data_IF_696996444788
#
_entry.id   IF_696996444788
#
_cell.length_a   1.000
_cell.length_b   1.000
_cell.length_c   1.000
_cell.angle_alpha   90.00
_cell.angle_beta   90.00
_cell.angle_gamma   90.00
#
_symmetry.space_group_name_H-M   'P 1'
#
loop_
_entity.id
_entity.type
_entity.pdbx_description
1 polymer ?
#
# COMPACT_ATOMS: atom_id res chain seq x y z
N UNK A 1 3.61 -5.39 21.14
CA UNK A 1 4.53 -7.10 21.30
C UNK A 1 4.99 -7.59 19.84
N UNK A 2 6.52 -7.43 19.56
CA UNK A 2 7.25 -8.23 18.42
C UNK A 2 6.73 -9.37 17.87
N UNK A 3 6.46 -9.68 16.99
CA UNK A 3 6.30 -10.97 16.03
C UNK A 3 6.77 -12.13 16.14
N UNK A 4 6.78 -13.22 16.71
CA UNK A 4 7.66 -14.05 17.02
C UNK A 4 8.09 -14.48 15.75
N UNK A 5 9.05 -15.65 15.16
CA UNK A 5 9.41 -16.01 13.63
C UNK A 5 8.96 -16.70 13.08
N UNK A 6 8.08 -17.81 14.10
CA UNK A 6 6.81 -18.49 13.92
C UNK A 6 5.99 -17.55 12.81
N UNK A 7 5.45 -16.20 13.65
CA UNK A 7 4.23 -15.53 12.80
C UNK A 7 4.75 -14.98 11.62
N UNK A 8 5.98 -14.75 11.77
CA UNK A 8 6.74 -13.93 10.92
C UNK A 8 6.67 -15.03 9.26
N UNK A 9 7.15 -15.92 9.32
CA UNK A 9 7.36 -16.66 8.36
C UNK A 9 5.86 -17.04 7.98
N UNK A 10 5.04 -17.35 9.13
CA UNK A 10 2.99 -17.57 8.48
C UNK A 10 2.68 -16.40 7.91
N UNK A 11 2.69 -15.40 8.41
CA UNK A 11 2.40 -14.05 7.22
C UNK A 11 3.09 -13.47 6.06
N UNK A 12 4.31 -14.38 6.08
CA UNK A 12 5.43 -14.15 4.74
C UNK A 12 4.41 -14.97 3.51
N UNK A 13 4.77 -16.32 3.96
CA UNK A 13 3.82 -17.30 3.37
C UNK A 13 2.75 -17.11 3.10
N UNK A 14 1.77 -16.34 3.71
CA UNK A 14 0.26 -16.01 3.65
C UNK A 14 0.61 -14.55 2.00
N UNK A 15 0.93 -13.62 2.47
CA UNK A 15 1.17 -12.42 1.83
C UNK A 15 1.90 -12.76 0.53
N UNK A 16 2.65 -14.21 0.04
CA UNK A 16 3.52 -14.37 -0.80
C UNK A 16 2.60 -14.96 -2.03
N UNK A 17 1.41 -15.09 -1.80
CA UNK A 17 0.52 -16.06 -2.63
C UNK A 17 -0.40 -14.90 -3.76
N UNK A 18 0.26 -13.46 -3.78
CA UNK A 18 0.24 -12.27 -4.56
C UNK A 18 1.25 -11.69 -5.20
N UNK A 19 1.28 -12.53 -6.63
CA UNK A 19 2.36 -11.92 -7.03
C UNK A 19 2.16 -10.41 -8.03
N UNK A 20 2.42 -9.49 -7.68
CA UNK A 20 2.52 -8.60 -8.38
C UNK A 20 4.05 -8.21 -8.45
N UNK A 21 4.72 -7.68 -9.54
CA UNK A 21 6.17 -7.64 -9.40
C UNK A 21 6.73 -6.16 -9.29
N UNK A 22 7.15 -5.75 -8.05
CA UNK A 22 7.58 -4.31 -8.00
C UNK A 22 6.34 -3.30 -7.19
N UNK A 23 5.44 -3.98 -7.14
CA UNK A 23 4.00 -3.38 -6.26
C UNK A 23 4.11 -3.93 -4.78
N UNK A 24 4.65 -5.09 -4.51
CA UNK A 24 4.69 -5.99 -3.52
C UNK A 24 6.28 -6.03 -2.65
N UNK A 25 6.30 -5.56 -1.27
CA UNK A 25 7.11 -5.94 -0.51
C UNK A 25 7.63 -7.43 -0.40
N UNK A 26 8.93 -7.48 -0.76
CA UNK A 26 9.61 -8.87 -0.65
C UNK A 26 9.29 -9.48 0.71
N UNK A 27 9.88 -10.76 0.94
CA UNK A 27 9.42 -11.35 2.30
C UNK A 27 10.64 -10.78 3.07
N UNK A 28 12.01 -10.43 2.31
CA UNK A 28 12.86 -10.02 3.50
C UNK A 28 12.69 -8.35 4.34
N UNK A 29 12.09 -7.68 3.11
CA UNK A 29 11.02 -6.46 3.68
C UNK A 29 10.24 -6.42 4.79
N UNK A 30 9.26 -7.22 4.67
CA UNK A 30 8.09 -8.31 5.64
C UNK A 30 8.88 -8.17 6.94
N UNK A 31 9.68 -9.33 6.21
CA UNK A 31 10.67 -9.45 7.86
C UNK A 31 10.88 -8.80 8.59
N UNK A 32 11.55 -7.70 8.18
CA UNK A 32 12.50 -6.71 8.98
C UNK A 32 11.47 -5.54 9.54
N UNK A 33 10.58 -5.27 8.98
CA UNK A 33 9.35 -4.50 9.65
C UNK A 33 8.68 -5.19 10.37
N UNK A 34 8.35 -6.54 10.39
CA UNK A 34 7.97 -6.98 11.70
C UNK A 34 8.53 -7.98 12.73
N UNK A 35 10.17 -8.04 12.63
CA UNK A 35 11.28 -8.19 13.25
C UNK A 35 11.49 -7.13 14.58
N UNK A 36 10.83 -6.39 14.60
CA UNK A 36 10.65 -5.09 15.90
C UNK A 36 9.14 -4.73 15.95
N UNK A 37 9.40 -4.34 17.42
CA UNK A 37 8.30 -3.71 18.07
C UNK A 37 8.84 -2.34 17.64
N UNK A 38 7.95 -1.73 16.39
CA UNK A 38 7.89 -0.10 16.06
C UNK A 38 7.29 0.69 17.04
N UNK A 39 6.10 0.08 17.77
CA UNK A 39 5.08 0.98 18.49
C UNK A 39 4.47 1.58 17.38
N UNK A 40 3.41 2.50 17.94
CA UNK A 40 2.70 3.64 17.15
C UNK A 40 2.62 4.87 17.37
N UNK A 41 1.51 5.69 16.82
CA UNK A 41 1.06 5.66 15.19
C UNK A 41 3.04 5.66 14.37
N UNK A 42 2.59 4.92 13.38
CA UNK A 42 3.65 5.15 12.18
C UNK A 42 2.58 5.38 10.98
N UNK A 43 3.70 6.29 10.06
CA UNK A 43 2.55 6.88 9.19
C UNK A 43 3.60 6.21 7.89
N UNK A 44 2.74 5.73 7.27
CA UNK A 44 2.99 4.48 5.50
C UNK A 44 2.63 5.57 4.32
N UNK A 45 4.29 6.46 3.88
CA UNK A 45 4.27 7.06 2.97
C UNK A 45 4.61 6.39 1.73
N UNK A 46 3.39 6.87 0.42
CA UNK A 46 3.21 6.05 -0.11
C UNK A 46 3.57 7.03 -1.40
N UNK A 47 4.31 6.53 -2.35
CA UNK A 47 4.46 7.28 -3.70
C UNK A 47 4.13 6.98 -5.06
N UNK A 48 3.06 7.15 -5.71
CA UNK A 48 2.16 6.30 -6.32
C UNK A 48 2.29 6.97 -8.13
N UNK A 49 2.62 6.35 -8.72
CA UNK A 49 2.87 6.36 -10.18
C UNK A 49 1.39 5.18 -11.00
N UNK A 50 0.77 6.09 -11.56
CA UNK A 50 -0.22 5.07 -12.46
C UNK A 50 -0.19 4.77 -13.74
N UNK A 51 -0.43 4.04 -14.70
CA UNK A 51 -0.69 3.67 -15.56
C UNK A 51 -2.00 4.95 -16.25
N UNK A 52 -1.55 5.67 -17.62
CA UNK A 52 -2.81 6.19 -18.54
C UNK A 52 -3.76 5.66 -18.36
N UNK A 53 -3.89 4.12 -18.79
CA UNK A 53 -5.35 3.60 -18.99
C UNK A 53 -4.23 2.24 -18.13
N UNK A 54 -5.89 1.67 -17.39
CA UNK A 54 -5.65 0.25 -16.52
C UNK A 54 -5.07 -0.91 -16.95
N UNK A 55 -4.27 -1.48 -16.34
CA UNK A 55 -3.91 -2.80 -17.34
C UNK A 55 -4.64 -4.02 -15.92
N UNK A 56 -5.92 -3.99 -16.60
CA UNK A 56 -6.70 -5.69 -15.96
C UNK A 56 -6.13 -6.83 -16.67
N UNK A 57 -6.28 -7.62 -16.23
CA UNK A 57 -5.54 -8.94 -16.88
C UNK A 57 -6.52 -9.75 -17.79
N UNK A 58 -8.04 -8.85 -17.74
CA UNK A 58 -9.08 -9.93 -17.83
C UNK A 58 -10.39 -9.15 -18.75
N UNK A 59 -10.26 -8.61 -19.57
CA UNK A 59 -11.23 -9.12 -20.57
C UNK A 59 -11.39 -7.63 -21.98
N UNK A 60 -11.89 -7.71 -23.57
CA UNK A 60 -11.57 -7.06 -24.15
C UNK A 60 -12.97 -6.28 -23.62
N UNK A 61 -13.57 -6.66 -22.89
CA UNK A 61 -14.78 -5.10 -22.61
C UNK A 61 -14.68 -4.18 -21.42
N UNK A 62 -13.37 -4.56 -20.45
CA UNK A 62 -13.07 -3.87 -19.59
C UNK A 62 -13.11 -1.97 -19.93
N UNK A 63 -14.37 -1.64 -19.06
CA UNK A 63 -14.38 -0.12 -19.79
C UNK A 63 -12.71 0.24 -19.60
N UNK A 64 -12.45 1.06 -20.37
CA UNK A 64 -10.81 2.42 -20.29
C UNK A 64 -11.14 2.97 -19.51
N UNK A 65 -10.33 2.84 -18.58
CA UNK A 65 -10.41 3.54 -17.24
C UNK A 65 -8.92 4.09 -16.95
N UNK A 66 -8.90 5.25 -16.24
CA UNK A 66 -7.52 5.55 -16.00
C UNK A 66 -6.95 4.49 -14.86
N UNK A 67 -5.21 5.21 -14.93
CA UNK A 67 -4.88 4.31 -13.87
C UNK A 67 -5.29 4.61 -12.43
N UNK A 68 -5.47 5.56 -12.43
CA UNK A 68 -5.82 6.32 -11.21
C UNK A 68 -7.31 6.04 -10.72
N UNK A 69 -7.95 5.92 -11.96
CA UNK A 69 -9.83 5.73 -11.23
C UNK A 69 -9.53 4.32 -10.65
N UNK A 70 -9.08 3.01 -11.22
CA UNK A 70 -8.49 1.99 -10.71
C UNK A 70 -8.23 1.77 -9.73
N UNK A 71 -6.91 2.84 -9.09
CA UNK A 71 -6.63 3.08 -8.10
C UNK A 71 -7.54 3.15 -7.12
N UNK A 72 -8.02 4.32 -7.11
CA UNK A 72 -9.41 5.14 -6.30
C UNK A 72 -10.66 4.00 -5.92
N UNK A 73 -10.74 3.08 -6.97
CA UNK A 73 -11.59 2.14 -6.12
C UNK A 73 -10.96 1.04 -5.12
N UNK A 74 -9.74 0.81 -5.56
CA UNK A 74 -8.43 0.12 -4.32
C UNK A 74 -8.92 1.08 -3.61
N UNK A 75 -8.45 2.22 -3.32
CA UNK A 75 -8.00 3.36 -2.47
C UNK A 75 -9.47 3.05 -1.73
N UNK A 76 -10.09 3.44 -1.71
CA UNK A 76 -11.97 3.60 -1.36
C UNK A 76 -12.13 2.18 -0.21
N UNK A 77 -11.78 1.12 -0.52
CA UNK A 77 -11.74 -0.18 -0.02
C UNK A 77 -10.77 -0.10 1.09
N UNK A 78 -9.56 0.41 0.70
CA UNK A 78 -7.97 0.24 1.58
C UNK A 78 -8.20 1.34 3.05
N UNK A 79 -8.48 2.31 2.44
CA UNK A 79 -8.89 3.44 3.10
C UNK A 79 -10.43 3.09 4.55
N UNK A 80 -11.22 2.70 3.97
CA UNK A 80 -12.17 1.63 5.34
C UNK A 80 -11.61 0.95 6.05
N UNK A 81 -10.74 0.14 5.41
CA UNK A 81 -10.20 -0.90 6.40
C UNK A 81 -9.06 0.04 7.54
N UNK A 82 -8.43 0.87 7.15
CA UNK A 82 -7.26 1.81 7.59
C UNK A 82 -8.38 2.49 8.67
N UNK A 83 -9.59 2.73 8.41
CA UNK A 83 -10.16 3.99 9.78
C UNK A 83 -10.83 2.65 10.59
N UNK A 84 -11.44 1.95 10.06
CA UNK A 84 -12.00 0.42 10.80
C UNK A 84 -11.25 -0.03 12.40
N UNK A 85 -9.32 -0.34 11.91
CA UNK A 85 -8.51 0.02 12.47
C UNK A 85 -8.23 0.95 13.22
N UNK A 86 -8.80 2.30 13.43
CA UNK A 86 -8.80 3.10 14.07
C UNK A 86 -7.28 3.72 13.60
N UNK A 87 -6.86 3.67 12.36
CA UNK A 87 -6.12 4.57 11.59
C UNK A 87 -6.82 5.88 10.91
N UNK A 88 -5.81 6.88 10.68
CA UNK A 88 -6.54 8.12 9.32
C UNK A 88 -5.60 8.05 8.18
N UNK A 89 -6.28 8.80 7.21
CA UNK A 89 -5.70 9.36 6.10
C UNK A 89 -4.87 10.29 6.64
N UNK A 90 -3.71 10.48 6.39
CA UNK A 90 -3.38 11.91 7.26
C UNK A 90 -3.02 12.67 6.25
N UNK A 91 -2.65 12.35 4.88
CA UNK A 91 -2.77 13.45 3.69
C UNK A 91 -3.04 12.68 2.72
N UNK A 92 -3.15 13.30 1.29
CA UNK A 92 -3.55 12.88 -0.16
C UNK A 92 -3.26 13.95 -0.89
N UNK A 93 -1.95 13.88 -1.68
CA UNK A 93 -1.47 15.21 -2.48
C UNK A 93 -0.98 14.83 -3.54
N UNK A 94 -1.06 16.03 -4.74
CA UNK A 94 -1.07 15.45 -6.20
C UNK A 94 0.69 15.99 -5.93
N UNK A 95 1.21 15.36 -6.86
CA UNK A 95 2.77 15.70 -7.25
C UNK A 95 2.76 16.70 -8.35
N UNK A 96 3.24 18.31 -8.12
CA UNK A 96 3.05 19.14 -9.15
C UNK A 96 4.61 19.11 -9.47
N UNK A 97 5.94 18.63 -8.90
CA UNK A 97 6.95 18.60 -9.25
C UNK A 97 8.22 17.95 -8.27
N UNK A 98 9.19 17.11 -9.25
CA UNK A 98 10.61 17.15 -8.07
C UNK A 98 11.67 18.26 -8.62
N UNK A 99 11.92 18.63 -7.48
CA UNK A 99 12.52 20.25 -7.45
C UNK A 99 13.74 19.40 -7.77
N UNK A 100 14.37 18.85 -6.58
CA UNK A 100 15.60 17.98 -6.46
C UNK A 100 15.40 16.12 -5.81
N UNK A 101 16.51 15.53 -6.92
CA UNK A 101 16.31 14.49 -6.67
C UNK A 101 16.51 13.36 -8.36
N UNK A 102 16.20 12.30 -7.65
CA UNK A 102 16.18 11.79 -9.32
C UNK A 102 14.77 11.58 -10.07
N UNK A 103 14.29 11.79 -10.88
CA UNK A 103 13.37 12.64 -12.01
C UNK A 103 12.18 10.72 -12.20
N UNK A 104 11.77 10.76 -10.83
CA UNK A 104 11.10 9.53 -10.73
C UNK A 104 9.75 10.12 -10.93
N UNK A 105 8.41 9.03 -11.83
CA UNK A 105 7.18 9.97 -12.31
C UNK A 105 6.47 9.79 -11.40
N UNK A 106 6.13 10.58 -10.18
CA UNK A 106 5.26 9.92 -9.28
C UNK A 106 3.94 11.31 -9.27
N UNK A 107 3.11 10.38 -9.62
CA UNK A 107 1.79 11.44 -9.55
C UNK A 107 0.92 12.50 -8.02
N UNK A 108 0.84 11.00 -7.30
CA UNK A 108 0.54 11.11 -6.09
C UNK A 108 1.12 10.83 -5.03
N UNK A 109 1.43 11.81 -3.75
CA UNK A 109 1.59 11.20 -2.53
C UNK A 109 0.58 10.85 -1.32
N UNK A 110 0.14 9.60 -0.83
CA UNK A 110 -0.35 9.43 0.36
C UNK A 110 -0.02 9.12 1.55
N UNK A 111 -0.30 9.80 2.49
CA UNK A 111 0.48 9.04 3.77
C UNK A 111 -1.21 8.67 4.76
N UNK A 112 -1.04 7.83 4.97
CA UNK A 112 -2.34 6.60 6.24
C UNK A 112 -1.21 6.22 7.17
N UNK A 113 -1.53 6.63 8.56
CA UNK A 113 -1.46 6.40 9.60
C UNK A 113 -2.35 5.44 10.00
N UNK A 114 -1.55 4.22 10.84
CA UNK A 114 -1.52 3.45 11.59
C UNK A 114 -1.30 3.23 13.00
N UNK A 115 -2.48 2.70 13.90
CA UNK A 115 -1.92 2.78 15.15
C UNK A 115 -0.87 2.21 15.60
N UNK A 116 -0.31 0.21 14.62
CA UNK A 116 0.43 0.08 15.01
C UNK A 116 0.88 -1.05 13.60
N UNK A 117 1.52 -1.61 13.63
CA UNK A 117 2.38 -2.64 12.37
C UNK A 117 0.94 -3.79 12.23
N UNK A 118 0.53 -4.31 13.04
CA UNK A 118 -0.82 -5.52 13.29
C UNK A 118 -1.77 -5.06 12.88
N UNK A 119 -2.38 -3.79 12.89
CA UNK A 119 -3.55 -2.94 12.13
C UNK A 119 -3.46 -3.17 10.30
N UNK A 120 -2.21 -2.70 10.32
CA UNK A 120 -1.63 -3.06 8.94
C UNK A 120 -1.89 -4.63 8.45
N UNK A 121 -1.27 -5.12 8.80
CA UNK A 121 -1.03 -6.74 8.90
C UNK A 121 -2.69 -7.14 8.70
N UNK A 122 -3.67 -7.25 9.54
CA UNK A 122 -5.32 -7.41 9.56
C UNK A 122 -5.56 -7.12 8.49
N UNK A 123 -5.21 -5.85 8.09
CA UNK A 123 -5.39 -4.86 6.71
C UNK A 123 -5.33 -6.50 5.46
N UNK A 124 -4.07 -6.40 5.54
CA UNK A 124 -3.62 -7.39 3.95
C UNK A 124 -4.07 -8.58 4.36
N UNK A 125 -5.14 -8.93 5.22
CA UNK A 125 -5.67 -10.30 5.51
C UNK A 125 -7.15 -10.13 5.38
N UNK A 126 -7.39 -9.30 5.04
CA UNK A 126 -8.81 -8.85 4.82
C UNK A 126 -9.07 -9.56 3.63
N UNK A 127 -10.14 -10.71 3.14
CA UNK A 127 -11.14 -11.08 2.07
C UNK A 127 -11.36 -10.36 0.89
N UNK A 128 -11.56 -8.44 1.38
CA UNK A 128 -12.54 -7.40 0.68
C UNK A 128 -11.27 -6.86 0.32
N UNK A 129 -10.11 -6.69 1.42
CA UNK A 129 -8.91 -5.56 0.87
C UNK A 129 -8.30 -6.41 -0.48
N UNK A 130 -8.07 -8.05 -0.71
CA UNK A 130 -7.53 -8.89 -1.27
C UNK A 130 -8.56 -8.39 -2.43
N UNK A 131 -10.02 -8.82 -2.41
CA UNK A 131 -10.88 -8.74 -3.94
C UNK A 131 -10.47 -7.43 -4.29
N UNK A 132 -10.20 -6.10 -3.91
CA UNK A 132 -9.92 -4.73 -4.27
C UNK A 132 -8.44 -4.95 -5.05
N UNK A 133 -7.32 -5.57 -4.92
CA UNK A 133 -6.25 -5.75 -5.18
C UNK A 133 -5.68 -5.94 -6.41
N UNK A 134 -6.71 -6.34 -7.51
CA UNK A 134 -6.83 -6.27 -8.64
C UNK A 134 -6.75 -4.75 -9.58
N UNK A 135 -7.64 -3.98 -8.76
CA UNK A 135 -7.79 -2.75 -9.32
C UNK A 135 -6.50 -2.16 -8.82
N UNK A 136 -5.82 -2.20 -7.93
CA UNK A 136 -4.65 -1.46 -7.48
C UNK A 136 -3.35 -1.75 -8.28
N UNK A 137 -3.58 -3.14 -8.64
CA UNK A 137 -2.11 -3.94 -9.81
C UNK A 137 -2.75 -3.59 -11.18
N UNK A 138 -4.07 -3.16 -11.84
CA UNK A 138 -4.06 -2.69 -12.70
C UNK A 138 -3.92 -0.94 -12.97
N UNK A 139 -3.99 -0.48 -11.58
CA UNK A 139 -3.82 1.12 -11.70
C UNK A 139 -2.72 1.34 -11.57
N UNK A 140 -1.57 0.92 -10.99
CA UNK A 140 -0.37 1.13 -10.91
C UNK A 140 0.84 0.63 -11.83
N UNK A 141 1.51 1.74 -11.70
CA UNK A 141 2.22 1.57 -12.52
C UNK A 141 3.73 1.07 -12.04
N UNK A 142 3.81 1.79 -10.68
CA UNK A 142 5.11 1.62 -9.77
C UNK A 142 4.60 2.26 -8.40
N UNK A 143 5.30 1.92 -7.27
CA UNK A 143 5.04 2.52 -6.07
C UNK A 143 6.36 2.66 -5.07
N UNK A 144 6.40 3.40 -3.98
CA UNK A 144 7.60 3.52 -3.33
C UNK A 144 6.78 3.73 -1.88
N UNK A 145 7.04 2.89 -1.02
CA UNK A 145 6.68 3.21 0.36
C UNK A 145 7.51 3.06 1.61
N UNK A 146 7.50 4.10 2.24
CA UNK A 146 8.34 4.25 3.00
C UNK A 146 7.53 4.71 4.78
N UNK A 147 7.76 3.47 5.89
CA UNK A 147 7.31 3.72 7.04
C UNK A 147 7.75 4.27 7.89
N UNK A 148 7.11 5.77 8.37
CA UNK A 148 8.13 6.80 9.16
C UNK A 148 7.20 6.74 10.36
N UNK A 149 7.77 7.93 11.28
CA UNK A 149 6.79 8.52 12.05
C UNK A 149 6.85 9.93 12.18
N UNK A 150 5.86 10.86 12.48
CA UNK A 150 5.81 11.67 12.53
C UNK A 150 6.57 12.67 13.81
N UNK A 151 7.62 13.79 13.56
CA UNK A 151 8.18 14.21 14.56
C UNK A 151 7.40 15.36 15.37
N UNK A 152 6.13 15.85 14.83
CA UNK A 152 5.53 16.93 15.53
C UNK A 152 4.01 16.46 15.19
N UNK A 153 2.91 17.15 16.11
CA UNK A 153 1.90 16.73 16.24
C UNK A 153 0.82 17.15 15.45
#
# INVERSE_FOLDING_TARGET
>A
MAFTHSEIDAIISELDQHVSENLNPSAAQIRSLLANDLGGPLQFVNFLAFHNIAQYKSSDDSPSVSGEEAYNRYGMVAIQHVTEGGGKLFALNTVEQTLIGADDEWHQIIIVQYPSVEVFIDMLRSPRYQAALHHRDAGLKATKLIVSRPLLA
#
